data_IF_530006063792
#
_entry.id   IF_530006063792
#
_cell.length_a   1.000
_cell.length_b   1.000
_cell.length_c   1.000
_cell.angle_alpha   90.00
_cell.angle_beta   90.00
_cell.angle_gamma   90.00
#
_symmetry.space_group_name_H-M   'P 1'
#
loop_
_entity.id
_entity.type
_entity.pdbx_description
1 polymer ?
#
# COMPACT_ATOMS: atom_id res chain seq x y z
N UNK A 1 -23.07 15.72 1.22
CA UNK A 1 -22.29 14.06 1.35
C UNK A 1 -23.67 13.12 1.65
N UNK A 2 -23.71 12.76 0.58
CA UNK A 2 -24.61 11.22 0.82
C UNK A 2 -24.14 10.41 1.58
N UNK A 3 -24.18 10.05 2.80
CA UNK A 3 -23.72 8.63 3.50
C UNK A 3 -24.08 7.07 2.43
N UNK A 4 -23.44 6.39 2.52
CA UNK A 4 -23.90 5.04 2.16
C UNK A 4 -25.04 4.28 3.15
N UNK A 5 -25.96 3.74 3.33
CA UNK A 5 -26.86 2.76 3.71
C UNK A 5 -25.92 2.13 4.72
N UNK A 6 -26.44 1.25 5.59
CA UNK A 6 -26.27 0.68 6.53
C UNK A 6 -25.39 -0.99 5.51
N UNK A 7 -26.92 -1.66 4.72
CA UNK A 7 -26.81 -2.42 3.82
C UNK A 7 -25.67 -2.15 3.15
N UNK A 8 -25.45 -1.40 2.13
CA UNK A 8 -24.29 -1.18 1.17
C UNK A 8 -22.98 -1.24 1.43
N UNK A 9 -22.79 -0.57 2.68
CA UNK A 9 -21.75 -0.60 3.42
C UNK A 9 -20.89 -2.02 4.17
N UNK A 10 -22.15 -2.95 4.33
CA UNK A 10 -21.72 -3.83 4.37
C UNK A 10 -21.66 -5.03 3.24
N UNK A 11 -22.12 -4.48 2.19
CA UNK A 11 -22.09 -5.55 0.52
C UNK A 11 -20.51 -4.87 0.41
N UNK A 12 -20.21 -3.56 0.52
CA UNK A 12 -18.80 -3.32 -0.06
C UNK A 12 -17.76 -3.56 0.94
N UNK A 13 -17.58 -4.08 2.12
CA UNK A 13 -16.92 -5.06 3.35
C UNK A 13 -16.74 -6.20 3.06
N UNK A 14 -17.68 -7.01 2.74
CA UNK A 14 -17.87 -7.70 2.50
C UNK A 14 -17.26 -8.52 0.99
N UNK A 15 -17.39 -7.30 -0.46
CA UNK A 15 -17.01 -7.82 -1.45
C UNK A 15 -15.58 -7.38 -1.68
N UNK A 16 -14.82 -6.54 -0.86
CA UNK A 16 -13.71 -6.25 -0.38
C UNK A 16 -12.68 -7.66 0.13
N UNK A 17 -11.81 -8.27 -1.04
CA UNK A 17 -11.11 -10.00 -0.82
C UNK A 17 -9.83 -10.08 -0.99
N UNK A 18 -9.40 -10.60 -1.52
CA UNK A 18 -7.76 -10.79 -2.07
C UNK A 18 -8.06 -11.64 -3.41
N UNK A 19 -8.33 -11.26 -4.54
CA UNK A 19 -8.84 -11.48 -6.02
C UNK A 19 -7.41 -12.51 -6.29
N UNK A 20 -7.68 -13.57 -6.73
CA UNK A 20 -6.65 -14.58 -7.06
C UNK A 20 -6.49 -14.85 -8.94
N UNK A 21 -7.53 -14.14 -9.38
CA UNK A 21 -7.19 -14.53 -10.88
C UNK A 21 -8.17 -13.13 -11.25
N UNK A 22 -7.31 -12.28 -12.19
CA UNK A 22 -8.22 -11.04 -12.69
C UNK A 22 -8.18 -11.32 -14.47
N UNK A 23 -9.58 -10.97 -14.60
CA UNK A 23 -9.64 -10.38 -16.48
C UNK A 23 -8.28 -10.19 -17.20
N UNK A 24 -7.99 -11.02 -17.92
CA UNK A 24 -6.77 -10.29 -18.56
C UNK A 24 -6.67 -9.54 -19.70
N UNK A 25 -8.02 -9.55 -19.86
CA UNK A 25 -8.63 -8.48 -21.08
C UNK A 25 -9.44 -6.86 -20.59
N UNK A 26 -8.74 -6.87 -19.61
CA UNK A 26 -9.61 -6.15 -18.65
C UNK A 26 -8.71 -4.77 -18.38
N UNK A 27 -8.22 -3.43 -19.05
CA UNK A 27 -7.74 -2.80 -19.15
C UNK A 27 -8.20 -1.54 -18.31
N UNK A 28 -6.93 -0.69 -17.78
CA UNK A 28 -7.43 0.11 -16.86
C UNK A 28 -7.87 1.44 -17.69
N UNK A 29 -8.25 2.11 -17.52
CA UNK A 29 -8.63 3.88 -17.75
C UNK A 29 -7.58 4.57 -17.59
N UNK A 30 -7.28 5.64 -18.19
CA UNK A 30 -5.90 6.97 -17.69
C UNK A 30 -6.70 7.40 -16.28
N UNK A 31 -7.91 7.25 -15.95
CA UNK A 31 -9.04 8.50 -14.77
C UNK A 31 -9.07 7.08 -13.87
N UNK A 32 -9.21 5.92 -13.94
CA UNK A 32 -9.64 4.97 -12.93
C UNK A 32 -7.82 5.02 -12.39
N UNK A 33 -6.78 4.43 -13.10
CA UNK A 33 -5.32 5.05 -12.61
C UNK A 33 -5.45 6.02 -11.84
N UNK A 34 -5.25 7.52 -12.45
CA UNK A 34 -5.14 8.81 -11.28
C UNK A 34 -5.61 8.23 -10.25
N UNK A 35 -7.29 8.11 -10.33
CA UNK A 35 -7.83 7.81 -9.00
C UNK A 35 -7.84 6.83 -8.00
N UNK A 36 -6.80 5.23 -8.37
CA UNK A 36 -6.21 4.53 -7.88
C UNK A 36 -4.87 5.30 -7.38
N UNK A 37 -4.12 5.93 -7.71
CA UNK A 37 -3.37 6.81 -7.19
C UNK A 37 -3.23 7.90 -6.39
N UNK A 38 -4.47 8.54 -6.55
CA UNK A 38 -4.83 9.58 -5.63
C UNK A 38 -5.28 9.01 -4.35
N UNK A 39 -6.27 8.14 -4.29
CA UNK A 39 -6.83 7.17 -2.82
C UNK A 39 -4.94 6.54 -2.15
N UNK A 40 -4.08 6.31 -2.69
CA UNK A 40 -2.49 5.86 -2.67
C UNK A 40 -2.15 7.27 -2.19
N UNK A 41 -2.29 8.43 -2.55
CA UNK A 41 -1.46 9.68 -2.37
C UNK A 41 -2.53 10.03 -0.94
N UNK A 42 -3.78 9.79 -0.72
CA UNK A 42 -4.23 10.53 0.50
C UNK A 42 -4.37 9.45 1.60
N UNK A 43 -3.54 8.37 1.53
CA UNK A 43 -3.68 7.75 2.47
C UNK A 43 -3.09 8.51 4.21
N UNK A 44 -3.30 8.33 5.28
CA UNK A 44 -3.25 8.85 6.53
C UNK A 44 -1.73 8.00 7.09
N UNK A 45 -1.07 9.10 7.37
CA UNK A 45 0.16 7.97 8.08
C UNK A 45 0.50 9.31 9.61
N UNK A 46 0.90 8.74 10.70
CA UNK A 46 1.28 8.97 12.14
C UNK A 46 2.28 10.46 11.60
N UNK A 47 2.20 11.40 12.40
CA UNK A 47 2.76 12.37 11.80
C UNK A 47 2.73 13.11 10.77
N UNK A 48 1.75 12.50 9.61
CA UNK A 48 2.22 12.71 8.18
C UNK A 48 3.10 12.81 7.51
N UNK A 49 3.99 11.82 8.20
CA UNK A 49 5.11 11.40 7.58
C UNK A 49 5.39 10.41 6.06
N UNK A 50 4.00 10.06 6.01
CA UNK A 50 3.81 9.99 4.59
C UNK A 50 4.93 9.32 3.96
N UNK A 51 5.54 7.35 4.67
CA UNK A 51 7.35 7.34 4.22
C UNK A 51 7.13 6.51 2.90
N UNK A 52 6.06 6.63 2.34
CA UNK A 52 6.20 5.59 0.87
C UNK A 52 6.12 6.43 -0.11
N UNK A 53 6.52 5.57 -1.20
CA UNK A 53 6.71 5.64 -2.75
C UNK A 53 5.60 4.68 -3.07
N UNK A 54 4.96 5.11 -4.12
CA UNK A 54 4.21 4.00 -5.06
C UNK A 54 4.58 3.96 -6.38
N UNK A 55 4.94 2.83 -6.85
CA UNK A 55 5.76 2.34 -8.30
C UNK A 55 3.55 1.58 -8.97
N UNK A 56 3.30 2.56 -10.24
CA UNK A 56 2.43 1.84 -10.84
C UNK A 56 3.19 1.43 -12.09
N UNK A 57 2.86 -0.26 -12.34
CA UNK A 57 3.45 -1.02 -12.92
C UNK A 57 2.22 -1.45 -14.25
N UNK A 58 1.85 -0.50 -15.48
CA UNK A 58 1.35 -0.61 -16.41
C UNK A 58 1.56 -1.91 -17.54
N UNK A 59 3.18 -1.58 -17.83
CA UNK A 59 3.64 -2.10 -18.95
C UNK A 59 3.78 -4.18 -18.68
N UNK A 60 3.34 -4.75 -19.18
CA UNK A 60 3.26 -6.10 -19.10
C UNK A 60 4.78 -6.63 -19.24
N UNK A 61 5.62 -6.03 -19.74
CA UNK A 61 6.56 -6.92 -19.87
C UNK A 61 7.79 -6.95 -18.72
N UNK A 62 7.27 -5.19 -18.49
CA UNK A 62 8.03 -5.46 -16.80
C UNK A 62 6.92 -6.09 -15.72
N UNK A 63 5.47 -6.36 -15.58
CA UNK A 63 4.95 -6.96 -14.77
C UNK A 63 5.31 -8.46 -15.14
N UNK A 64 5.88 -9.16 -16.01
CA UNK A 64 5.96 -10.24 -16.41
C UNK A 64 7.73 -11.06 -15.81
N UNK A 65 8.23 -9.97 -16.02
CA UNK A 65 9.71 -9.83 -15.18
C UNK A 65 9.84 -10.26 -14.00
N UNK A 66 8.43 -8.90 -12.97
CA UNK A 66 8.68 -9.19 -11.54
C UNK A 66 7.58 -10.52 -11.31
N UNK A 67 6.57 -10.59 -12.05
CA UNK A 67 6.03 -12.48 -11.71
C UNK A 67 7.31 -13.49 -11.73
N UNK A 68 7.46 -13.39 -12.65
CA UNK A 68 8.67 -14.24 -12.67
C UNK A 68 10.29 -14.35 -11.14
N UNK A 69 10.04 -13.27 -10.21
CA UNK A 69 10.59 -13.34 -8.94
C UNK A 69 9.33 -13.54 -8.34
N UNK A 70 7.93 -13.63 -8.01
CA UNK A 70 7.04 -13.26 -7.19
C UNK A 70 6.37 -14.92 -6.78
N UNK A 71 7.43 -15.96 -6.84
CA UNK A 71 7.41 -17.01 -6.19
C UNK A 71 5.56 -17.66 -6.52
N UNK A 72 4.72 -18.48 -5.96
CA UNK A 72 3.65 -18.79 -6.69
C UNK A 72 2.37 -17.96 -7.00
N UNK A 73 2.38 -16.79 -6.66
CA UNK A 73 1.92 -15.48 -7.54
C UNK A 73 1.74 -14.92 -9.13
N UNK A 74 3.04 -15.61 -9.85
CA UNK A 74 3.49 -15.49 -10.88
C UNK A 74 2.10 -14.98 -11.90
N UNK A 75 1.55 -16.40 -11.77
CA UNK A 75 -0.10 -15.91 -12.67
C UNK A 75 -1.27 -14.91 -12.52
N UNK A 76 -1.00 -14.50 -10.91
CA UNK A 76 -2.50 -12.97 -10.39
C UNK A 76 -1.29 -12.06 -10.57
N UNK A 77 -0.06 -12.07 -10.95
CA UNK A 77 0.51 -10.64 -11.44
C UNK A 77 0.40 -10.55 -13.01
N UNK A 78 0.88 -11.52 -13.48
CA UNK A 78 0.26 -11.64 -15.55
C UNK A 78 -1.23 -11.69 -15.92
N UNK A 79 -1.78 -12.00 -14.90
CA UNK A 79 -3.39 -11.15 -15.47
C UNK A 79 -3.98 -10.42 -14.63
N UNK A 80 -3.22 -9.67 -13.86
CA UNK A 80 -3.80 -8.48 -13.56
C UNK A 80 -3.57 -7.31 -14.86
N UNK A 81 -4.63 -6.21 -14.18
CA UNK A 81 -4.43 -5.17 -15.22
C UNK A 81 -3.19 -4.18 -15.00
N UNK A 82 -2.85 -3.79 -13.65
CA UNK A 82 -1.53 -3.36 -13.35
C UNK A 82 -1.46 -3.98 -11.90
N UNK A 83 0.16 -3.10 -11.60
CA UNK A 83 1.04 -3.88 -10.14
C UNK A 83 1.66 -2.66 -9.86
N UNK A 84 0.78 -2.45 -8.55
CA UNK A 84 1.37 -1.40 -7.40
C UNK A 84 2.70 -1.82 -6.95
N UNK A 85 3.65 -1.47 -6.87
CA UNK A 85 4.63 -1.72 -6.17
C UNK A 85 4.76 -0.72 -4.47
N UNK A 86 4.38 -1.15 -3.64
CA UNK A 86 4.66 -0.34 -1.98
C UNK A 86 5.96 -0.41 -1.64
N UNK A 87 6.85 0.93 -1.88
CA UNK A 87 8.23 1.17 -1.78
C UNK A 87 8.15 1.44 -0.25
N UNK A 88 9.45 1.76 0.58
CA UNK A 88 9.37 2.64 1.99
C UNK A 88 10.22 3.26 1.67
N UNK A 89 10.43 4.40 2.29
CA UNK A 89 11.36 5.22 2.78
C UNK A 89 12.70 4.25 3.64
N UNK A 90 13.89 4.90 3.41
CA UNK A 90 15.01 3.91 4.47
C UNK A 90 14.86 4.88 6.14
N UNK A 91 14.99 4.20 7.17
CA UNK A 91 15.09 5.30 8.35
C UNK A 91 16.10 6.16 8.65
N UNK A 92 17.20 6.13 7.97
CA UNK A 92 17.96 7.64 7.57
C UNK A 92 17.00 8.59 7.23
N UNK A 93 16.63 8.60 6.00
CA UNK A 93 15.77 9.70 5.23
C UNK A 93 14.76 10.34 6.15
N UNK A 94 13.95 9.29 7.29
CA UNK A 94 12.95 10.06 7.97
C UNK A 94 13.75 10.36 9.07
N UNK A 95 14.91 10.57 9.27
CA UNK A 95 15.38 11.39 10.53
C UNK A 95 14.95 13.25 10.35
N UNK A 96 14.60 13.27 11.60
CA UNK A 96 14.20 14.93 11.66
C UNK A 96 14.81 15.98 11.35
N UNK A 97 15.93 15.93 11.03
CA UNK A 97 17.26 16.79 10.33
C UNK A 97 17.36 16.49 9.14
N UNK A 98 17.03 15.29 8.13
CA UNK A 98 17.04 14.48 6.87
C UNK A 98 16.46 15.41 6.20
N UNK A 99 16.59 15.52 5.00
CA UNK A 99 16.13 16.31 3.86
C UNK A 99 14.81 16.11 3.77
N UNK A 100 14.41 14.91 3.83
CA UNK A 100 12.93 14.43 3.33
C UNK A 100 11.90 15.08 4.05
N UNK A 101 12.13 14.70 5.78
CA UNK A 101 11.32 15.57 6.65
C UNK A 101 11.44 17.13 6.65
N UNK A 102 12.83 17.61 6.53
CA UNK A 102 12.73 18.96 6.16
C UNK A 102 11.72 20.30 5.20
N UNK A 103 11.74 19.16 3.93
CA UNK A 103 11.00 19.36 3.17
C UNK A 103 9.46 18.84 2.33
N UNK A 104 8.88 17.95 3.75
CA UNK A 104 7.62 17.46 3.84
C UNK A 104 6.47 18.40 4.45
N UNK A 105 6.85 19.14 5.15
CA UNK A 105 6.01 20.00 6.07
C UNK A 105 5.78 21.69 5.51
N UNK A 106 4.94 22.42 5.38
CA UNK A 106 4.67 23.86 5.41
C UNK A 106 5.75 24.34 6.41
N UNK A 107 6.33 25.64 6.61
CA UNK A 107 7.08 25.91 7.65
C UNK A 107 5.88 26.02 9.28
N UNK A 108 4.67 26.41 9.07
CA UNK A 108 3.88 26.62 10.20
C UNK A 108 3.75 25.23 10.95
N UNK A 109 3.55 24.01 9.95
CA UNK A 109 3.61 22.96 10.32
C UNK A 109 4.45 22.34 11.10
N UNK A 110 6.02 22.25 10.26
CA UNK A 110 7.20 21.90 10.72
C UNK A 110 7.86 22.33 12.41
N UNK A 111 7.51 23.40 12.99
CA UNK A 111 8.17 23.65 14.01
C UNK A 111 7.12 22.70 15.54
N UNK A 112 6.25 22.78 14.62
CA UNK A 112 5.38 21.68 16.00
C UNK A 112 5.78 20.16 15.39
N UNK A 113 5.92 19.62 14.15
CA UNK A 113 5.49 18.58 14.06
C UNK A 113 7.14 17.67 13.95
N UNK A 114 8.08 18.40 13.56
CA UNK A 114 9.19 17.98 13.50
C UNK A 114 10.05 17.82 15.04
N UNK A 115 9.90 18.72 16.24
CA UNK A 115 10.33 18.93 17.61
C UNK A 115 9.54 17.11 18.33
N UNK A 116 8.04 17.02 18.18
CA UNK A 116 7.64 15.78 18.33
C UNK A 116 7.31 14.94 17.89
N UNK A 117 8.05 14.65 16.57
CA UNK A 117 8.49 13.51 16.24
C UNK A 117 9.90 12.62 17.06
N UNK A 118 11.08 14.13 16.60
CA UNK A 118 12.16 13.88 17.63
C UNK A 118 11.64 13.68 18.94
N UNK A 119 10.85 13.75 19.63
CA UNK A 119 10.57 13.27 20.98
C UNK A 119 9.91 11.77 21.18
N UNK A 120 9.16 11.66 20.25
CA UNK A 120 8.70 10.19 19.92
C UNK A 120 9.76 8.75 19.59
N UNK A 121 10.61 9.47 19.02
CA UNK A 121 12.11 9.02 18.23
C UNK A 121 12.76 8.76 19.83
N UNK A 122 12.84 9.23 20.66
CA UNK A 122 13.51 9.17 21.89
C UNK A 122 12.70 8.25 22.83
N UNK A 123 11.47 8.38 23.31
CA UNK A 123 10.97 7.66 23.74
C UNK A 123 10.42 6.65 23.78
N UNK A 124 9.65 6.16 22.43
CA UNK A 124 8.94 4.95 21.88
C UNK A 124 10.36 4.03 21.38
N UNK A 125 11.04 4.71 20.63
CA UNK A 125 12.33 3.93 20.12
C UNK A 125 13.27 3.94 20.71
N UNK A 126 13.82 4.54 21.29
CA UNK A 126 15.03 4.65 22.03
C UNK A 126 16.24 4.66 20.98
N UNK A 127 15.73 5.99 19.98
CA UNK A 127 16.71 6.34 18.68
C UNK A 127 17.18 4.86 18.19
N UNK A 128 16.41 3.96 18.16
CA UNK A 128 16.42 2.62 17.39
C UNK A 128 16.47 2.76 16.07
N UNK A 129 17.23 2.35 14.81
CA UNK A 129 16.80 2.58 13.50
C UNK A 129 16.30 1.22 13.20
N UNK A 130 16.25 0.40 13.54
CA UNK A 130 15.30 -1.12 13.51
C UNK A 130 13.82 -1.09 14.05
N UNK A 131 13.35 0.06 15.38
CA UNK A 131 12.17 0.17 15.60
C UNK A 131 11.47 1.50 14.73
N UNK A 132 12.35 2.18 13.94
CA UNK A 132 12.10 2.81 13.03
C UNK A 132 11.23 2.78 12.03
N UNK A 133 12.43 1.65 11.72
CA UNK A 133 11.81 0.56 10.13
C UNK A 133 10.84 0.08 10.14
N UNK A 134 10.67 -0.82 11.61
CA UNK A 134 9.31 -1.15 11.84
C UNK A 134 7.89 -0.08 11.43
N UNK A 135 8.39 0.97 12.28
CA UNK A 135 7.39 2.26 12.17
C UNK A 135 6.98 2.63 10.93
N UNK A 136 7.88 2.41 10.19
CA UNK A 136 7.83 2.59 8.63
C UNK A 136 6.83 1.85 7.59
N UNK A 137 7.62 0.83 7.93
CA UNK A 137 6.85 -0.46 7.59
C UNK A 137 4.85 -0.54 8.01
N UNK A 138 4.53 0.10 8.97
CA UNK A 138 3.55 -0.43 9.55
C UNK A 138 2.38 0.95 9.32
N UNK A 139 2.81 2.45 8.80
CA UNK A 139 2.30 3.15 7.80
C UNK A 139 2.35 2.47 6.61
N UNK A 140 3.16 2.26 6.01
CA UNK A 140 2.91 1.41 4.92
C UNK A 140 1.75 0.76 4.38
N UNK A 141 1.67 -0.14 5.38
CA UNK A 141 0.61 -1.07 5.43
C UNK A 141 -0.80 -0.33 6.28
N UNK A 142 -0.82 0.70 6.47
CA UNK A 142 -1.94 1.45 6.77
C UNK A 142 -2.50 2.09 5.40
N UNK A 143 -1.47 2.57 4.71
CA UNK A 143 -1.63 2.84 3.16
C UNK A 143 -2.46 1.81 2.38
N UNK A 144 -1.30 0.29 2.28
CA UNK A 144 -2.25 -0.88 1.84
C UNK A 144 -3.41 -0.72 1.90
N UNK A 145 -3.81 -0.91 3.65
CA UNK A 145 -5.62 -0.98 3.38
C UNK A 145 -6.13 -0.17 2.88
N UNK A 146 -5.96 1.13 3.06
CA UNK A 146 -6.53 2.05 2.36
C UNK A 146 -6.82 2.10 0.42
N UNK A 147 -5.80 1.73 -0.01
CA UNK A 147 -5.88 1.17 -1.53
C UNK A 147 -6.83 -0.11 -1.69
N UNK A 148 -6.40 -1.12 -1.23
CA UNK A 148 -6.97 -2.32 -1.04
C UNK A 148 -8.73 -1.68 -1.47
N UNK A 149 -9.23 -1.25 -0.16
CA UNK A 149 -10.50 -0.30 0.10
C UNK A 149 -11.31 0.56 -0.67
N UNK A 150 -10.83 1.58 -1.43
CA UNK A 150 -10.59 2.42 -2.58
C UNK A 150 -11.10 1.74 -3.08
N UNK A 151 -9.81 0.82 -4.16
CA UNK A 151 -9.80 -0.32 -5.13
C UNK A 151 -11.10 -0.91 -5.45
N UNK A 152 -11.40 -1.62 -4.13
CA UNK A 152 -13.23 -2.07 -3.98
C UNK A 152 -14.41 -0.96 -4.04
N UNK A 153 -14.09 0.08 -3.48
CA UNK A 153 -15.39 1.18 -3.74
C UNK A 153 -15.53 1.91 -4.85
N UNK A 154 -14.34 0.92 -5.78
CA UNK A 154 -14.40 1.29 -7.51
C UNK A 154 -14.75 0.34 -8.06
N UNK A 155 -15.47 -0.42 -7.58
CA UNK A 155 -15.96 -1.92 -7.77
C UNK A 155 -14.85 -2.58 -8.82
N UNK A 156 -13.45 -2.42 -8.13
CA UNK A 156 -12.49 -3.37 -8.89
C UNK A 156 -11.48 -4.13 -7.80
N UNK A 157 -11.16 -4.84 -8.17
CA UNK A 157 -10.24 -5.99 -6.97
C UNK A 157 -8.73 -5.62 -7.01
N UNK A 158 -8.53 -6.03 -5.99
CA UNK A 158 -6.74 -6.16 -5.44
C UNK A 158 -6.48 -7.07 -4.82
N UNK A 159 -5.38 -7.77 -4.54
CA UNK A 159 -4.31 -8.66 -3.68
C UNK A 159 -3.14 -8.35 -3.41
N UNK A 160 -2.75 -8.10 -1.91
CA UNK A 160 -1.49 -7.85 -1.64
C UNK A 160 -0.86 -8.89 -1.49
N UNK A 161 0.46 -8.98 -2.16
CA UNK A 161 1.32 -9.72 -2.62
C UNK A 161 1.99 -9.43 -1.36
N UNK A 162 2.89 -10.77 -0.25
CA UNK A 162 4.08 -10.66 0.58
C UNK A 162 5.26 -12.07 -0.08
N UNK A 163 4.56 -12.81 -1.03
CA UNK A 163 5.37 -13.73 -1.64
C UNK A 163 5.99 -13.38 -2.72
N UNK A 164 7.14 -12.66 -2.43
CA UNK A 164 8.30 -12.34 -3.86
C UNK A 164 9.89 -12.27 -3.10
N UNK A 165 10.80 -12.05 -4.30
CA UNK A 165 12.04 -11.89 -3.61
C UNK A 165 12.17 -10.34 -3.72
N UNK A 166 12.14 -9.33 -3.01
CA UNK A 166 12.73 -7.81 -2.88
C UNK A 166 13.71 -7.49 -3.35
N UNK A 167 14.98 -8.32 -3.34
CA UNK A 167 16.09 -7.59 -4.05
C UNK A 167 16.16 -8.30 -5.63
N UNK A 168 15.40 -9.29 -6.05
CA UNK A 168 15.20 -8.80 -7.21
C UNK A 168 14.27 -8.52 -7.79
N UNK A 169 13.19 -7.80 -7.69
CA UNK A 169 12.04 -6.85 -7.74
C UNK A 169 12.68 -5.81 -7.60
N UNK A 170 13.68 -5.56 -6.58
CA UNK A 170 14.44 -4.14 -6.92
C UNK A 170 15.42 -3.80 -7.99
N UNK A 171 16.18 -4.61 -8.05
CA UNK A 171 17.14 -4.74 -9.31
C UNK A 171 16.52 -4.55 -10.82
N UNK A 172 14.66 -5.20 -10.57
CA UNK A 172 14.41 -4.62 -11.99
C UNK A 172 14.42 -2.94 -12.16
N UNK A 173 13.57 -2.61 -10.95
CA UNK A 173 13.24 -1.39 -10.39
C UNK A 173 14.42 -0.31 -10.81
N UNK A 174 15.47 -0.44 -9.93
CA UNK A 174 16.85 0.29 -9.89
C UNK A 174 16.81 1.02 -11.15
N UNK A 175 16.67 0.14 -12.39
CA UNK A 175 16.87 1.17 -13.92
C UNK A 175 15.95 2.21 -14.43
N UNK A 176 15.18 2.73 -13.16
CA UNK A 176 13.47 3.54 -13.14
C UNK A 176 13.86 4.23 -12.16
N UNK A 177 13.54 3.92 -10.95
CA UNK A 177 13.65 4.58 -9.73
C UNK A 177 15.26 4.07 -8.46
N UNK A 178 15.83 5.09 -7.61
CA UNK A 178 16.74 5.10 -7.43
C UNK A 178 16.51 4.59 -6.01
N UNK A 179 17.27 2.75 -5.80
CA UNK A 179 17.27 1.94 -4.78
C UNK A 179 15.80 1.99 -4.04
N UNK A 180 15.11 1.16 -4.49
CA UNK A 180 13.78 1.23 -3.80
C UNK A 180 13.97 0.48 -2.87
N UNK A 181 13.13 0.85 -1.74
CA UNK A 181 12.73 -0.82 -0.45
C UNK A 181 11.54 -0.84 -0.77
N UNK A 182 11.79 -2.36 -1.18
CA UNK A 182 10.10 -3.03 -1.56
C UNK A 182 9.37 -3.29 -0.03
N UNK A 183 8.40 -2.83 0.09
CA UNK A 183 7.22 -3.57 1.67
C UNK A 183 6.04 -4.88 0.98
N UNK A 184 5.51 -4.33 0.11
CA UNK A 184 4.82 -5.90 -0.42
C UNK A 184 4.37 -5.21 -2.22
N UNK A 185 3.69 -5.91 -3.03
CA UNK A 185 3.07 -5.94 -4.20
C UNK A 185 1.68 -5.99 -3.78
N UNK A 186 0.63 -5.01 -4.85
CA UNK A 186 -0.73 -5.28 -5.16
C UNK A 186 -1.02 -5.44 -6.44
N UNK A 187 -1.35 -6.62 -6.87
CA UNK A 187 -2.20 -6.79 -7.88
C UNK A 187 -3.24 -6.18 -7.85
N UNK A 188 -3.59 -5.64 -9.42
CA UNK A 188 -4.78 -4.76 -9.61
C UNK A 188 -5.78 -4.96 -10.56
N UNK A 189 -6.94 -5.22 -10.55
CA UNK A 189 -8.02 -5.63 -11.82
C UNK A 189 -9.30 -5.93 -11.57
N UNK A 190 -9.74 -6.41 -11.96
CA UNK A 190 -11.03 -6.85 -12.44
C UNK A 190 -11.20 -8.27 -12.09
N UNK A 191 -12.00 -8.78 -11.08
CA UNK A 191 -12.04 -10.35 -10.71
C UNK A 191 -12.73 -10.93 -11.89
N UNK A 192 -12.59 -12.14 -12.54
CA UNK A 192 -13.49 -13.28 -13.30
C UNK A 192 -14.14 -14.03 -12.95
N UNK A 193 -14.24 -14.67 -11.18
CA UNK A 193 -15.49 -14.61 -10.55
C UNK A 193 -16.16 -14.06 -9.32
N UNK A 194 -16.99 -14.50 -9.00
CA UNK A 194 -17.48 -14.07 -8.15
C UNK A 194 -16.13 -14.08 -6.76
N UNK A 195 -16.64 -13.10 -5.87
CA UNK A 195 -15.78 -13.35 -4.20
C UNK A 195 -16.10 -14.60 -3.73
N UNK A 196 -15.27 -15.60 -3.18
CA UNK A 196 -15.58 -16.47 -2.20
C UNK A 196 -16.44 -16.00 -0.93
N UNK A 197 -16.94 -16.71 -0.46
CA UNK A 197 -17.30 -16.25 1.33
C UNK A 197 -16.21 -15.80 2.08
N UNK A 198 -16.14 -15.14 2.56
CA UNK A 198 -15.07 -14.33 3.62
C UNK A 198 -15.44 -15.61 5.10
N UNK A 199 -14.02 -16.10 5.43
CA UNK A 199 -13.92 -16.40 6.92
C UNK A 199 -13.55 -15.61 7.69
N UNK A 200 -13.69 -15.33 8.47
CA UNK A 200 -13.15 -14.23 9.77
C UNK A 200 -13.74 -14.99 11.41
N UNK A 201 -12.66 -14.72 12.42
CA UNK A 201 -13.50 -15.20 13.73
C UNK A 201 -14.61 -14.05 13.60
N UNK A 202 -15.07 -14.81 14.68
CA UNK A 202 -16.59 -14.18 15.68
C UNK A 202 -15.83 -12.92 16.03
N UNK A 203 -17.25 -12.08 16.27
CA UNK A 203 -17.55 -10.87 16.77
C UNK A 203 -16.80 -11.10 18.02
N UNK A 204 -17.24 -11.62 18.99
CA UNK A 204 -16.52 -11.78 20.24
C UNK A 204 -15.30 -12.30 20.43
N UNK A 205 -14.93 -13.15 19.54
CA UNK A 205 -13.53 -13.20 19.39
C UNK A 205 -12.21 -12.81 18.94
N UNK A 206 -13.43 -11.28 18.27
CA UNK A 206 -12.60 -10.17 17.74
C UNK A 206 -12.66 -9.13 18.32
N UNK A 207 -13.33 -8.73 19.23
CA UNK A 207 -13.73 -7.54 19.63
C UNK A 207 -14.22 -7.53 21.23
N UNK A 208 -13.41 -7.08 22.08
CA UNK A 208 -14.17 -6.89 23.16
C UNK A 208 -14.30 -5.41 23.90
N UNK A 209 -15.71 -5.76 24.76
CA UNK A 209 -16.60 -4.38 25.16
C UNK A 209 -16.36 -4.08 26.45
N UNK A 210 -15.53 -3.04 26.75
CA UNK A 210 -15.45 -2.73 28.43
C UNK A 210 -16.70 -1.51 28.41
#
# INVERSE_FOLDING_TARGET
MKFLDHEKKRQLLNECHSCKMFDSHYEFSSTELEEIAEIARLSPSSYNTQPWHFVMVTNKDLKKQIAAHSYFNEEMIKSASALMVVCSLRPSELLPHGHYMQNLYPESYKVRVIPSFAQMLGVRFNHSMQKLESYILEQCYIAVGQICMGVSLMGLDSCIIGGFDPLKVGEILEQRINKPKIVCLIALGKRVAEASQKSRKSKVDAITWL
#
